data_IF_128712819697
#
_entry.id   IF_128712819697
#
_cell.length_a   1.000
_cell.length_b   1.000
_cell.length_c   1.000
_cell.angle_alpha   90.00
_cell.angle_beta   90.00
_cell.angle_gamma   90.00
#
_symmetry.space_group_name_H-M   'P 1'
#
loop_
_entity.id
_entity.type
_entity.pdbx_description
1 polymer ?
#
# COMPACT_ATOMS: atom_id res chain seq x y z
N UNK A 1 -11.95 -1.41 -9.01
CA UNK A 1 -12.51 -1.51 -7.49
C UNK A 1 -13.22 -0.19 -6.63
N UNK A 2 -14.24 -1.26 -5.83
CA UNK A 2 -15.07 -0.37 -5.11
C UNK A 2 -13.84 0.24 -4.01
N UNK A 3 -14.66 1.20 -3.36
CA UNK A 3 -13.79 2.00 -2.31
C UNK A 3 -13.31 1.15 -0.88
N UNK A 4 -14.82 0.16 -0.44
CA UNK A 4 -14.61 -0.34 0.37
C UNK A 4 -14.03 -1.82 0.29
N UNK A 5 -13.25 -2.11 -0.90
CA UNK A 5 -12.76 -3.25 -1.09
C UNK A 5 -11.28 -2.62 -1.21
N UNK A 6 -11.03 -1.46 -1.41
CA UNK A 6 -9.69 -0.99 -1.50
C UNK A 6 -9.51 -0.99 -0.09
N UNK A 7 -10.14 -0.32 0.96
CA UNK A 7 -9.87 -0.22 2.44
C UNK A 7 -9.89 -1.92 3.08
N UNK A 8 -10.41 -2.83 2.70
CA UNK A 8 -10.35 -4.04 3.36
C UNK A 8 -9.23 -4.55 2.73
N UNK A 9 -8.40 -4.49 1.58
CA UNK A 9 -7.11 -4.96 1.28
C UNK A 9 -6.25 -4.01 1.75
N UNK A 10 -6.45 -2.98 2.09
CA UNK A 10 -5.11 -1.89 2.71
C UNK A 10 -5.22 -2.53 4.45
N UNK A 11 -6.29 -2.80 4.78
CA UNK A 11 -7.04 -3.10 6.26
C UNK A 11 -5.77 -4.38 6.56
N UNK A 12 -5.79 -4.98 5.42
CA UNK A 12 -5.68 -6.35 5.59
C UNK A 12 -4.26 -6.71 5.41
N UNK A 13 -3.97 -5.52 4.86
CA UNK A 13 -2.05 -5.53 4.68
C UNK A 13 -0.94 -4.86 5.74
N UNK A 14 -2.03 -3.80 6.29
CA UNK A 14 -1.76 -3.21 7.49
C UNK A 14 -1.60 -4.33 8.81
N UNK A 15 -2.81 -5.11 9.10
CA UNK A 15 -2.80 -5.82 9.66
C UNK A 15 -1.64 -7.16 10.01
N UNK A 16 -1.16 -7.43 9.08
CA UNK A 16 -0.42 -8.91 8.30
C UNK A 16 0.83 -8.48 8.34
N UNK A 17 1.31 -6.83 7.78
CA UNK A 17 2.79 -6.58 7.74
C UNK A 17 3.61 -5.83 8.56
N UNK A 18 2.36 -5.08 9.62
CA UNK A 18 2.57 -3.82 10.40
C UNK A 18 2.65 -4.48 11.62
N UNK A 19 3.70 -4.46 12.52
CA UNK A 19 3.61 -4.62 14.02
C UNK A 19 2.39 -3.38 14.74
N UNK A 20 1.94 -3.92 15.25
CA UNK A 20 0.18 -3.11 15.91
C UNK A 20 -0.76 -2.35 14.78
N UNK A 21 -0.73 -3.11 13.12
CA UNK A 21 -1.41 -2.46 12.55
C UNK A 21 -2.78 -2.92 13.22
N UNK A 22 -3.92 -2.41 12.38
CA UNK A 22 -5.22 -2.20 12.78
C UNK A 22 -6.46 -2.48 11.66
N UNK A 23 -6.43 -1.46 11.20
CA UNK A 23 -7.27 -1.14 9.78
C UNK A 23 -6.40 0.10 9.19
N UNK A 24 -6.24 -0.33 7.72
CA UNK A 24 -6.09 1.13 7.00
C UNK A 24 -6.79 1.74 7.35
N UNK A 25 -6.97 3.64 6.93
CA UNK A 25 -8.03 4.92 7.02
C UNK A 25 -7.64 5.70 6.37
N UNK A 26 -8.49 6.15 5.62
CA UNK A 26 -8.13 7.55 4.49
C UNK A 26 -7.85 8.91 5.41
N UNK A 27 -7.08 9.76 4.97
CA UNK A 27 -6.58 10.60 5.60
C UNK A 27 -7.36 12.05 4.16
N UNK A 28 -7.75 11.33 3.17
CA UNK A 28 -8.37 12.86 2.50
C UNK A 28 -7.91 11.96 0.92
N UNK A 29 -8.65 12.26 -0.44
CA UNK A 29 -8.06 12.09 -2.02
C UNK A 29 -7.89 11.08 -2.17
N UNK A 30 -8.37 10.00 -1.57
CA UNK A 30 -7.75 8.53 -1.84
C UNK A 30 -6.23 8.36 -1.53
N UNK A 31 -5.85 8.53 -0.34
CA UNK A 31 -4.45 8.55 0.49
C UNK A 31 -4.88 7.57 1.66
N UNK A 32 -4.53 6.65 1.81
CA UNK A 32 -4.77 5.69 3.26
C UNK A 32 -3.31 5.51 3.56
N UNK A 33 -3.88 5.83 4.94
CA UNK A 33 -2.81 5.31 6.26
C UNK A 33 -2.58 3.66 6.03
N UNK A 34 -1.55 3.27 6.38
CA UNK A 34 -1.51 1.58 6.34
C UNK A 34 0.12 0.70 7.07
N UNK A 35 0.35 1.76 7.79
CA UNK A 35 2.03 1.07 8.62
C UNK A 35 1.62 1.56 10.08
N UNK A 36 0.38 0.73 10.46
CA UNK A 36 0.38 1.51 12.15
C UNK A 36 0.35 3.09 12.22
N UNK A 37 0.65 3.95 11.62
CA UNK A 37 0.59 5.46 11.60
C UNK A 37 2.48 5.61 12.08
N UNK A 38 3.31 5.08 11.38
CA UNK A 38 4.65 5.59 11.77
C UNK A 38 4.46 6.38 10.56
N UNK A 39 3.74 6.47 9.80
CA UNK A 39 4.09 7.70 8.27
C UNK A 39 5.40 7.33 7.75
N UNK A 40 5.57 6.61 7.41
CA UNK A 40 6.60 5.68 6.50
C UNK A 40 6.61 5.18 4.74
N UNK A 41 5.45 4.69 5.22
CA UNK A 41 4.51 4.65 3.80
C UNK A 41 3.12 4.87 4.10
N UNK A 42 2.92 4.97 2.73
CA UNK A 42 1.22 5.56 2.65
C UNK A 42 0.78 4.78 1.05
N UNK A 43 -0.73 4.55 0.71
CA UNK A 43 -1.31 3.80 0.19
C UNK A 43 -2.10 4.87 -0.85
N UNK A 44 -2.20 4.93 -2.00
CA UNK A 44 -2.35 6.09 -2.68
C UNK A 44 -3.80 5.10 -3.82
N UNK A 45 -4.89 5.55 -3.74
CA UNK A 45 -6.09 4.86 -4.83
C UNK A 45 -6.14 5.41 -6.08
N UNK A 46 -5.49 5.36 -6.76
CA UNK A 46 -6.06 5.57 -8.48
C UNK A 46 -7.60 5.50 -8.91
N UNK A 47 -8.36 5.48 -8.83
CA UNK A 47 -9.50 6.01 -8.78
C UNK A 47 -9.91 5.20 -10.84
N UNK A 48 -9.07 6.27 -11.31
CA UNK A 48 -9.25 6.26 -13.01
C UNK A 48 -8.90 4.88 -13.49
N UNK A 49 -7.70 4.12 -12.81
CA UNK A 49 -6.60 2.86 -13.24
C UNK A 49 -7.14 1.52 -12.46
N UNK A 50 -7.96 2.29 -11.17
CA UNK A 50 -8.42 1.06 -10.40
C UNK A 50 -7.15 0.59 -9.90
N UNK A 51 -5.78 0.95 -9.86
CA UNK A 51 -4.91 1.08 -8.57
C UNK A 51 -4.73 1.16 -7.64
N UNK A 52 -3.52 0.22 -6.61
CA UNK A 52 -3.35 0.79 -5.55
C UNK A 52 -1.74 1.39 -5.40
N UNK A 53 -1.72 2.58 -5.50
CA UNK A 53 0.10 2.76 -5.71
C UNK A 53 0.81 2.95 -4.20
N UNK A 54 2.03 3.00 -4.08
CA UNK A 54 2.45 2.95 -2.78
C UNK A 54 3.45 3.96 -2.83
N UNK A 55 3.31 4.92 -1.78
CA UNK A 55 4.73 6.08 -1.24
C UNK A 55 5.33 6.05 -0.50
N UNK A 56 6.36 5.91 -0.44
CA UNK A 56 7.97 5.56 0.63
C UNK A 56 8.13 6.72 0.75
N UNK A 57 7.72 7.39 2.31
CA UNK A 57 8.63 8.61 2.51
C UNK A 57 10.08 8.82 2.40
N UNK A 58 11.15 7.47 2.63
CA UNK A 58 12.63 7.31 2.35
C UNK A 58 12.61 6.57 1.58
N UNK A 59 13.68 6.48 0.08
CA UNK A 59 14.29 5.68 -0.75
C UNK A 59 14.65 4.54 -0.39
N UNK A 60 15.66 4.85 0.48
CA UNK A 60 16.49 3.74 0.91
C UNK A 60 15.53 2.70 1.58
N UNK A 61 14.40 2.84 1.91
CA UNK A 61 13.58 1.60 2.40
C UNK A 61 12.47 1.02 1.34
N UNK A 62 12.45 1.89 0.25
CA UNK A 62 11.44 1.27 -1.00
C UNK A 62 11.56 -0.12 -1.47
N UNK A 63 13.05 -0.89 -1.36
CA UNK A 63 13.84 -1.95 -1.44
C UNK A 63 12.86 -3.02 -0.37
N UNK A 64 13.00 -2.58 0.62
CA UNK A 64 12.08 -3.49 1.94
C UNK A 64 10.76 -3.40 2.24
N UNK A 65 9.93 -2.31 1.56
CA UNK A 65 8.57 -2.12 1.36
C UNK A 65 8.27 -2.79 0.06
N UNK A 66 8.71 -3.00 -1.25
CA UNK A 66 8.85 -3.79 -2.63
C UNK A 66 8.26 -5.49 -2.00
N UNK A 67 9.77 -5.37 -1.42
CA UNK A 67 9.31 -6.92 -0.96
C UNK A 67 8.65 -7.54 -0.45
N UNK A 68 8.16 -6.39 0.56
CA UNK A 68 6.64 -6.63 1.87
C UNK A 68 5.40 -6.95 1.18
N UNK A 69 5.74 -6.00 -0.08
CA UNK A 69 4.30 -5.26 -1.08
C UNK A 69 3.81 -6.94 -1.88
N UNK A 70 5.29 -7.29 -2.29
CA UNK A 70 5.26 -8.87 -3.40
C UNK A 70 5.00 -9.43 -2.61
N UNK A 71 5.38 -10.18 -1.16
CA UNK A 71 5.01 -11.24 -0.25
C UNK A 71 3.78 -11.28 -0.19
N UNK A 72 3.04 -10.08 0.43
CA UNK A 72 1.57 -10.12 0.54
C UNK A 72 0.62 -9.88 -0.92
N UNK A 73 0.96 -9.69 -1.55
CA UNK A 73 0.64 -9.74 -2.98
C UNK A 73 0.20 -11.40 -3.62
N UNK A 74 1.20 -11.83 -3.53
CA UNK A 74 1.98 -13.37 -3.70
C UNK A 74 0.60 -14.04 -2.77
N UNK A 75 1.04 -13.59 -1.85
CA UNK A 75 -0.02 -14.40 -0.44
C UNK A 75 -1.80 -14.74 -1.48
N UNK A 76 -2.21 -13.43 -1.14
CA UNK A 76 -3.76 -13.40 -2.03
C UNK A 76 -4.17 -13.14 -2.85
N UNK A 77 -3.39 -13.47 -3.77
CA UNK A 77 -3.13 -13.74 -5.29
C UNK A 77 -3.88 -12.41 -6.07
N UNK A 78 -3.36 -11.15 -5.45
CA UNK A 78 -3.42 -10.11 -6.16
C UNK A 78 -2.05 -9.65 -6.97
N UNK A 79 -2.79 -9.04 -8.31
CA UNK A 79 -1.45 -9.18 -9.76
C UNK A 79 -0.74 -7.84 -9.34
N UNK A 80 0.63 -7.94 -9.82
CA UNK A 80 1.86 -6.86 -8.91
C UNK A 80 2.03 -6.36 -10.91
N UNK A 81 1.78 -4.97 -10.94
CA UNK A 81 3.22 -4.29 -12.16
C UNK A 81 4.44 -4.02 -11.19
N UNK A 82 5.38 -4.04 -11.61
CA UNK A 82 6.59 -3.55 -10.68
C UNK A 82 5.93 -2.05 -11.42
N UNK A 83 6.68 -1.47 -9.87
CA UNK A 83 6.85 -0.01 -10.35
C UNK A 83 7.85 1.07 -11.11
N UNK A 84 8.03 1.19 -12.69
CA UNK A 84 8.97 1.95 -13.39
C UNK A 84 9.08 3.36 -12.65
N UNK A 85 9.78 3.32 -11.83
CA UNK A 85 10.07 4.65 -11.53
C UNK A 85 11.38 4.90 -12.09
N UNK A 86 10.88 5.52 -13.74
CA UNK A 86 12.08 6.41 -14.47
C UNK A 86 12.15 7.35 -13.46
N UNK A 87 13.98 8.08 -13.00
CA UNK A 87 13.87 9.05 -12.13
C UNK A 87 14.29 9.84 -13.62
N UNK A 88 13.68 11.15 -13.32
CA UNK A 88 13.67 12.36 -14.29
C UNK A 88 15.04 13.26 -13.51
#
# INVERSE_FOLDING_TARGET
>A
MKPEQVENVLSTFTRECFVGGRAAYQLGDGIYSVDAGENDIRAIYDQENAEIKFFCRYQRDMNFYDKKLMAFATKHGIDTKPCTVTSE
#
